data_IF_170259166543
#
_entry.id   IF_170259166543
#
_cell.length_a   1.000
_cell.length_b   1.000
_cell.length_c   1.000
_cell.angle_alpha   90.00
_cell.angle_beta   90.00
_cell.angle_gamma   90.00
#
_symmetry.space_group_name_H-M   'P 1'
#
loop_
_entity.id
_entity.type
_entity.pdbx_description
1 polymer ?
#
# COMPACT_ATOMS: atom_id res chain seq x y z
N UNK A 1 1.74 31.50 44.46
CA UNK A 1 2.44 30.52 44.99
C UNK A 1 2.08 29.55 45.19
N UNK A 2 1.41 28.13 43.98
CA UNK A 2 2.51 27.71 43.09
C UNK A 2 1.45 27.45 42.03
N UNK A 3 2.17 27.64 40.75
CA UNK A 3 1.40 27.13 39.46
C UNK A 3 1.89 25.40 39.80
N UNK A 4 0.80 24.57 39.81
CA UNK A 4 0.72 22.82 39.45
C UNK A 4 0.65 23.54 37.88
N UNK A 5 2.28 23.25 36.85
CA UNK A 5 1.88 23.01 35.80
C UNK A 5 1.89 21.89 36.13
N UNK A 6 0.87 21.25 35.59
CA UNK A 6 0.24 19.96 35.23
C UNK A 6 1.34 19.15 33.67
N UNK A 7 2.25 18.56 34.81
CA UNK A 7 3.46 18.15 33.35
C UNK A 7 1.67 17.12 32.79
N UNK A 8 1.93 17.84 31.31
CA UNK A 8 1.01 17.26 30.52
C UNK A 8 2.30 16.58 29.80
N UNK A 9 2.62 15.25 29.97
CA UNK A 9 3.62 14.37 29.37
C UNK A 9 3.42 14.63 27.42
N UNK A 10 3.81 15.26 27.24
CA UNK A 10 3.33 15.66 25.78
C UNK A 10 4.92 14.61 25.32
N UNK A 11 4.59 13.32 25.23
CA UNK A 11 5.24 12.35 24.16
C UNK A 11 5.34 12.80 22.77
N UNK A 12 6.57 12.15 22.03
CA UNK A 12 7.12 13.08 20.80
C UNK A 12 5.61 12.76 19.94
N UNK A 13 5.76 13.63 19.04
CA UNK A 13 4.41 14.04 18.16
C UNK A 13 5.16 14.65 16.97
N UNK A 14 4.52 14.67 15.98
CA UNK A 14 4.92 15.06 14.58
C UNK A 14 5.50 14.24 13.22
N UNK A 15 6.16 14.33 12.29
CA UNK A 15 6.67 13.86 11.42
C UNK A 15 7.89 14.28 11.73
N UNK A 16 8.70 12.68 12.15
CA UNK A 16 10.19 12.79 13.26
C UNK A 16 10.23 11.29 13.55
N UNK A 17 11.40 11.30 13.66
CA UNK A 17 12.35 9.94 14.31
C UNK A 17 11.93 8.53 13.20
N UNK A 18 11.71 7.32 13.23
CA UNK A 18 11.23 6.27 12.55
C UNK A 18 10.20 6.47 11.73
N UNK A 19 9.23 7.45 12.35
CA UNK A 19 8.23 7.92 11.65
C UNK A 19 8.42 8.60 10.03
N UNK A 20 9.41 9.43 10.48
CA UNK A 20 9.96 9.78 8.91
C UNK A 20 9.60 9.17 7.65
N UNK A 21 10.45 7.73 7.86
CA UNK A 21 10.19 6.85 6.97
C UNK A 21 9.27 6.43 6.27
N UNK A 22 7.95 6.26 7.18
CA UNK A 22 6.89 5.69 7.05
C UNK A 22 5.83 6.98 5.78
N UNK A 23 6.58 8.20 6.44
CA UNK A 23 6.12 9.63 5.39
C UNK A 23 6.83 9.38 4.32
N UNK A 24 7.99 9.20 3.89
CA UNK A 24 8.75 9.70 2.81
C UNK A 24 8.06 8.32 2.02
N UNK A 25 7.60 7.20 2.92
CA UNK A 25 7.59 5.86 1.93
C UNK A 25 6.04 5.95 1.34
N UNK A 26 4.74 6.33 2.23
CA UNK A 26 4.11 6.81 2.04
C UNK A 26 3.56 7.82 0.58
N UNK A 27 4.74 8.55 0.56
CA UNK A 27 4.48 9.94 -0.20
C UNK A 27 4.70 8.86 -1.39
N UNK A 28 5.75 8.73 -1.43
CA UNK A 28 6.45 7.81 -2.82
C UNK A 28 5.34 7.13 -3.48
N UNK A 29 4.51 6.16 -2.34
CA UNK A 29 3.87 5.46 -2.85
C UNK A 29 2.98 5.47 -4.01
N UNK A 30 2.04 6.36 -4.02
CA UNK A 30 0.95 6.60 -5.25
C UNK A 30 2.15 6.82 -6.52
N UNK A 31 3.17 8.19 -6.46
CA UNK A 31 3.97 8.17 -7.80
C UNK A 31 4.41 7.05 -8.06
N UNK A 32 4.83 5.77 -7.35
CA UNK A 32 5.53 4.83 -8.24
C UNK A 32 4.58 3.77 -8.64
N UNK A 33 3.23 3.75 -8.00
CA UNK A 33 2.34 2.98 -8.99
C UNK A 33 1.88 3.83 -10.07
N UNK A 34 1.75 5.30 -10.02
CA UNK A 34 1.60 5.75 -11.59
C UNK A 34 2.95 5.53 -12.31
N UNK A 35 3.92 5.58 -11.50
CA UNK A 35 4.95 5.42 -12.68
C UNK A 35 4.93 3.91 -13.12
N UNK A 36 4.35 3.05 -12.31
CA UNK A 36 4.45 1.87 -12.59
C UNK A 36 3.55 1.36 -14.09
N UNK A 37 2.47 1.84 -13.92
CA UNK A 37 1.37 1.66 -15.11
C UNK A 37 1.93 2.45 -16.33
N UNK A 38 2.13 3.78 -16.16
CA UNK A 38 2.98 4.21 -16.99
C UNK A 38 4.18 3.16 -18.01
N UNK A 39 4.71 2.83 -17.37
CA UNK A 39 6.21 1.70 -18.00
C UNK A 39 5.19 0.21 -18.28
N UNK A 40 4.20 0.04 -17.76
CA UNK A 40 3.66 -1.36 -18.41
C UNK A 40 2.34 -0.90 -19.38
N UNK A 41 2.47 0.09 -19.97
CA UNK A 41 1.22 0.49 -20.98
C UNK A 41 1.66 -0.59 -22.22
N UNK A 42 3.20 -1.02 -22.46
CA UNK A 42 3.45 -1.71 -23.63
C UNK A 42 3.25 -2.72 -23.22
N UNK A 43 3.39 -3.44 -22.24
CA UNK A 43 2.64 -4.52 -21.50
C UNK A 43 1.12 -5.01 -22.37
N UNK A 44 0.29 -3.94 -21.82
CA UNK A 44 -0.91 -3.96 -21.84
C UNK A 44 -1.77 -3.89 -23.44
N UNK A 45 -0.69 -3.17 -24.38
CA UNK A 45 -0.86 -3.09 -25.75
C UNK A 45 -0.72 -4.85 -26.51
N UNK A 46 0.05 -5.21 -25.46
CA UNK A 46 0.25 -6.74 -25.97
C UNK A 46 -0.78 -7.78 -25.88
N UNK A 47 -1.37 -8.02 -24.53
CA UNK A 47 -2.40 -8.28 -23.95
C UNK A 47 -3.88 -8.28 -24.33
N UNK A 48 -4.07 -6.80 -24.76
CA UNK A 48 -5.27 -6.93 -25.73
C UNK A 48 -5.13 -7.29 -26.91
N UNK A 49 -4.31 -8.20 -27.55
CA UNK A 49 -3.95 -8.76 -29.08
C UNK A 49 -4.74 -10.06 -28.71
N UNK A 50 -5.01 -10.38 -27.20
CA UNK A 50 -5.37 -12.24 -27.01
C UNK A 50 -6.79 -11.88 -26.43
N UNK A 51 -7.30 -13.34 -27.21
CA UNK A 51 -8.90 -13.45 -26.86
C UNK A 51 -9.53 -13.01 -25.64
N UNK A 52 -8.62 -13.42 -24.36
CA UNK A 52 -8.85 -13.61 -22.77
C UNK A 52 -8.02 -12.03 -22.42
N UNK A 53 -7.06 -11.09 -22.94
CA UNK A 53 -6.36 -10.56 -21.99
C UNK A 53 -6.99 -9.23 -22.32
N UNK A 54 -8.49 -9.01 -22.85
CA UNK A 54 -9.11 -7.80 -22.05
C UNK A 54 -9.87 -7.89 -20.69
N UNK A 55 -10.09 -8.94 -20.10
CA UNK A 55 -10.24 -9.45 -19.22
C UNK A 55 -9.11 -8.76 -17.80
N UNK A 56 -7.80 -9.57 -18.46
CA UNK A 56 -6.79 -9.09 -17.55
C UNK A 56 -6.56 -7.60 -17.43
N UNK A 57 -6.37 -7.11 -18.44
CA UNK A 57 -6.28 -5.59 -18.36
C UNK A 57 -7.02 -4.82 -18.62
N UNK A 58 -8.43 -5.27 -17.95
CA UNK A 58 -9.81 -4.48 -17.44
C UNK A 58 -9.50 -4.54 -15.64
N UNK A 59 -9.21 -5.98 -15.29
CA UNK A 59 -8.96 -6.25 -14.48
C UNK A 59 -8.02 -5.58 -13.33
N UNK A 60 -6.36 -5.93 -14.41
CA UNK A 60 -5.50 -4.86 -13.60
C UNK A 60 -5.69 -3.26 -13.59
N UNK A 61 -6.13 -2.78 -14.56
CA UNK A 61 -6.70 -1.34 -14.45
C UNK A 61 -7.29 -1.14 -13.59
N UNK A 62 -8.74 -1.77 -13.00
CA UNK A 62 -9.24 -1.56 -11.88
C UNK A 62 -8.70 -1.59 -10.55
N UNK A 63 -7.94 -2.59 -10.16
CA UNK A 63 -7.30 -3.33 -9.24
C UNK A 63 -6.00 -2.26 -8.65
N UNK A 64 -5.69 -1.44 -9.55
CA UNK A 64 -4.23 -0.82 -9.96
C UNK A 64 -5.09 0.63 -9.30
N UNK A 65 -6.40 1.21 -10.43
CA UNK A 65 -6.53 2.13 -9.94
C UNK A 65 -7.33 2.47 -8.24
N UNK A 66 -7.95 1.30 -7.89
CA UNK A 66 -8.58 1.11 -6.37
C UNK A 66 -7.54 1.10 -5.44
N UNK A 67 -6.20 0.46 -5.40
CA UNK A 67 -5.06 0.35 -4.92
C UNK A 67 -4.61 2.38 -5.21
N UNK A 68 -4.34 2.90 -5.85
CA UNK A 68 -4.21 4.12 -5.78
C UNK A 68 -5.31 5.26 -5.49
N UNK A 69 -6.54 4.56 -5.42
CA UNK A 69 -7.07 5.37 -4.43
C UNK A 69 -7.13 5.36 -3.16
N UNK A 70 -6.86 3.92 -2.77
CA UNK A 70 -6.53 3.87 -1.10
C UNK A 70 -4.98 4.61 -0.66
N UNK A 71 -4.34 4.48 -1.53
CA UNK A 71 -2.74 5.43 -1.35
C UNK A 71 -2.95 6.82 -0.87
N UNK A 72 -3.83 7.48 -2.32
CA UNK A 72 -4.28 8.67 -2.17
C UNK A 72 -5.09 8.98 -0.80
N UNK A 73 -5.78 7.96 -0.45
CA UNK A 73 -6.53 8.33 0.56
C UNK A 73 -6.05 7.79 1.85
N UNK A 74 -5.08 7.63 1.98
CA UNK A 74 -4.03 7.23 3.27
C UNK A 74 -3.22 8.41 3.27
N UNK A 75 -2.39 8.58 1.97
CA UNK A 75 -1.81 10.17 1.76
C UNK A 75 -2.40 11.01 2.88
N UNK A 76 -3.39 11.54 1.84
CA UNK A 76 -4.27 12.59 2.25
C UNK A 76 -4.53 12.96 4.03
N UNK A 77 -4.50 11.58 4.62
CA UNK A 77 -5.37 10.96 6.01
C UNK A 77 -3.79 11.72 6.65
N UNK A 78 -2.71 11.24 6.43
CA UNK A 78 -1.40 11.23 7.06
C UNK A 78 -1.01 12.70 7.24
N UNK A 79 -1.63 13.76 5.97
CA UNK A 79 -1.26 15.15 6.22
C UNK A 79 -2.27 16.26 6.92
N UNK A 80 -3.71 15.39 6.62
CA UNK A 80 -4.16 15.82 7.63
C UNK A 80 -4.11 15.62 8.49
N UNK A 81 -3.24 14.44 9.61
CA UNK A 81 -3.57 14.24 11.07
C UNK A 81 -4.55 13.73 11.58
N UNK A 82 -5.38 13.07 10.57
CA UNK A 82 -6.40 12.60 10.86
C UNK A 82 -6.00 10.83 11.50
N UNK A 83 -7.03 10.60 12.29
CA UNK A 83 -7.41 9.49 13.11
C UNK A 83 -7.46 8.35 12.39
N UNK A 84 -7.93 8.56 11.03
CA UNK A 84 -7.77 7.30 10.28
C UNK A 84 -7.26 6.72 9.38
N UNK A 85 -5.84 7.62 9.77
CA UNK A 85 -4.51 7.22 9.10
C UNK A 85 -3.90 5.92 9.25
N UNK A 86 -3.72 5.17 10.49
CA UNK A 86 -3.44 4.10 10.96
C UNK A 86 -4.39 2.86 10.12
N UNK A 87 -6.10 3.07 9.95
CA UNK A 87 -6.72 2.41 9.63
C UNK A 87 -6.65 1.62 8.12
N UNK A 88 -6.37 3.42 7.48
CA UNK A 88 -6.37 3.71 6.17
C UNK A 88 -4.87 2.91 6.07
N UNK A 89 -3.55 3.17 6.37
CA UNK A 89 -2.71 2.54 6.22
C UNK A 89 -2.52 0.60 6.75
N UNK A 90 -3.45 -0.05 7.43
CA UNK A 90 -3.70 -1.29 7.26
C UNK A 90 -4.31 -1.97 6.44
N UNK A 91 -5.69 -0.89 6.35
CA UNK A 91 -6.26 -1.01 4.81
C UNK A 91 -5.61 -1.46 3.32
N UNK A 92 -4.29 -0.44 3.17
CA UNK A 92 -3.56 -0.43 2.47
C UNK A 92 -2.65 -1.30 2.33
N UNK A 93 -2.51 -1.88 2.90
CA UNK A 93 -1.70 -3.37 3.13
C UNK A 93 -2.39 -4.62 2.73
N UNK A 94 -3.91 -4.68 3.54
CA UNK A 94 -4.56 -5.95 3.01
C UNK A 94 -4.64 -5.62 1.74
N UNK A 95 -4.65 -4.52 1.12
CA UNK A 95 -4.81 -4.39 -0.30
C UNK A 95 -3.86 -4.97 -1.19
N UNK A 96 -2.67 -4.64 -0.80
CA UNK A 96 -1.39 -4.81 -1.11
C UNK A 96 -1.38 -6.89 -1.27
N UNK A 97 -2.19 -7.60 -0.04
CA UNK A 97 -2.24 -9.06 -0.15
C UNK A 97 -3.31 -9.42 -1.57
N UNK A 98 -4.42 -8.75 -1.33
CA UNK A 98 -5.65 -8.88 -2.34
C UNK A 98 -4.85 -8.65 -3.62
N UNK A 99 -4.19 -7.31 -4.18
CA UNK A 99 -3.79 -7.29 -5.49
C UNK A 99 -2.49 -8.48 -5.92
N UNK A 100 -1.83 -9.05 -4.65
CA UNK A 100 -0.93 -9.75 -4.88
C UNK A 100 -1.61 -11.34 -5.66
N UNK A 101 -2.95 -11.52 -5.00
CA UNK A 101 -3.50 -13.12 -5.70
C UNK A 101 -4.29 -12.34 -6.66
N UNK A 102 -4.45 -11.43 -6.96
CA UNK A 102 -5.65 -11.03 -8.02
C UNK A 102 -4.78 -11.38 -9.20
N UNK A 103 -3.73 -10.33 -9.35
CA UNK A 103 -2.64 -10.26 -10.22
C UNK A 103 -2.09 -11.74 -10.59
N UNK A 104 -2.22 -12.59 -10.00
CA UNK A 104 -2.05 -13.98 -9.65
C UNK A 104 -2.93 -14.99 -10.67
N UNK A 105 -4.73 -15.09 -10.54
CA UNK A 105 -5.44 -15.35 -11.03
C UNK A 105 -5.91 -14.73 -11.98
N UNK A 106 -5.50 -13.37 -12.50
CA UNK A 106 -5.55 -12.60 -13.77
C UNK A 106 -4.69 -13.43 -14.98
N UNK A 107 -3.07 -13.37 -14.62
CA UNK A 107 -2.11 -14.32 -15.10
C UNK A 107 -2.59 -15.60 -15.67
N UNK A 108 -3.33 -15.92 -14.98
CA UNK A 108 -3.72 -17.57 -14.89
C UNK A 108 -4.82 -17.50 -16.17
N UNK A 109 -5.89 -16.81 -16.00
CA UNK A 109 -6.82 -16.49 -17.08
C UNK A 109 -6.08 -16.23 -18.38
N UNK A 110 -4.95 -15.41 -18.62
CA UNK A 110 -4.51 -14.73 -19.54
C UNK A 110 -3.67 -15.80 -20.12
N UNK A 111 -2.95 -16.68 -19.18
CA UNK A 111 -1.83 -17.43 -19.74
C UNK A 111 -2.76 -18.95 -20.35
N UNK A 112 -3.81 -19.18 -19.71
CA UNK A 112 -4.69 -20.22 -19.76
C UNK A 112 -3.91 -21.60 -19.12
N UNK A 113 -3.96 -21.04 -17.98
CA UNK A 113 -2.86 -21.95 -17.03
C UNK A 113 -3.35 -21.95 -15.88
N UNK A 114 -3.39 -23.50 -14.84
CA UNK A 114 -3.70 -23.60 -13.28
C UNK A 114 -2.69 -22.19 -12.68
N UNK A 115 -3.81 -21.50 -11.78
CA UNK A 115 -3.02 -20.46 -10.81
C UNK A 115 -1.71 -20.91 -10.23
N UNK A 116 -1.87 -22.45 -9.96
CA UNK A 116 -0.83 -23.71 -9.22
C UNK A 116 0.57 -23.34 -10.27
N UNK A 117 0.08 -23.74 -11.26
CA UNK A 117 0.96 -24.21 -12.21
C UNK A 117 2.22 -22.72 -12.67
N UNK A 118 1.68 -21.18 -12.25
CA UNK A 118 2.70 -20.03 -12.33
C UNK A 118 3.05 -19.92 -10.94
N UNK A 119 2.22 -20.34 -10.48
CA UNK A 119 3.02 -20.44 -8.46
C UNK A 119 4.34 -20.66 -8.45
N UNK A 120 4.58 -21.97 -9.43
CA UNK A 120 6.22 -22.70 -9.18
C UNK A 120 7.10 -21.66 -9.81
N UNK A 121 7.13 -21.14 -10.93
CA UNK A 121 7.51 -20.19 -11.58
C UNK A 121 7.67 -18.26 -10.82
N UNK A 122 6.49 -18.15 -9.72
CA UNK A 122 6.81 -16.93 -8.79
C UNK A 122 7.61 -17.31 -8.29
N UNK A 123 8.45 -16.18 -7.96
CA UNK A 123 9.39 -15.96 -7.20
C UNK A 123 8.75 -15.02 -5.61
N UNK A 124 8.66 -16.23 -5.06
CA UNK A 124 7.59 -15.81 -3.90
C UNK A 124 8.50 -14.96 -2.81
N UNK A 125 9.32 -14.64 -3.43
CA UNK A 125 10.64 -13.27 -2.81
C UNK A 125 9.82 -12.05 -3.13
N UNK A 126 9.69 -12.12 -4.38
CA UNK A 126 9.12 -10.69 -5.22
C UNK A 126 8.26 -10.17 -4.29
N UNK A 127 7.09 -11.52 -4.09
CA UNK A 127 5.79 -11.06 -3.66
C UNK A 127 5.89 -10.85 -1.83
N UNK A 128 6.28 -11.59 -1.20
CA UNK A 128 6.27 -11.92 0.20
C UNK A 128 6.98 -10.61 0.99
N UNK A 129 8.27 -10.39 -0.22
CA UNK A 129 9.02 -9.01 0.70
C UNK A 129 8.31 -7.96 1.13
N UNK A 130 7.89 -7.35 0.06
CA UNK A 130 7.18 -6.47 0.19
C UNK A 130 5.51 -6.20 0.97
N UNK A 131 5.16 -7.54 1.36
CA UNK A 131 4.10 -7.71 2.37
C UNK A 131 4.39 -8.03 3.30
N UNK A 132 5.92 -8.57 3.76
CA UNK A 132 6.14 -8.50 5.09
C UNK A 132 7.11 -7.44 5.26
N UNK A 133 7.77 -6.71 4.41
CA UNK A 133 8.45 -5.38 4.66
C UNK A 133 7.10 -3.96 5.27
N UNK A 134 5.89 -4.00 4.98
CA UNK A 134 5.15 -2.99 4.65
C UNK A 134 4.26 -4.05 5.77
N UNK A 135 3.81 -5.30 6.22
CA UNK A 135 3.54 -5.37 7.53
C UNK A 135 4.34 -5.30 8.65
N UNK A 136 5.45 -5.27 8.72
CA UNK A 136 6.39 -4.86 9.87
C UNK A 136 6.09 -2.67 10.04
N UNK A 137 6.24 -2.02 9.38
CA UNK A 137 5.83 -0.78 9.25
C UNK A 137 4.28 -0.40 9.92
N UNK A 138 3.30 -1.39 9.59
CA UNK A 138 1.73 -1.69 10.37
C UNK A 138 1.95 -1.50 11.34
N UNK A 139 2.52 -2.85 11.80
CA UNK A 139 3.12 -3.34 13.38
C UNK A 139 3.74 -1.78 14.16
N UNK A 140 4.74 -1.08 13.55
CA UNK A 140 5.23 -0.20 14.07
C UNK A 140 4.14 0.81 14.37
N UNK A 141 2.82 1.31 12.97
CA UNK A 141 2.32 2.46 12.80
C UNK A 141 1.17 2.11 14.34
N UNK A 142 0.84 1.35 14.76
CA UNK A 142 0.45 0.53 16.08
C UNK A 142 0.97 0.81 16.81
N UNK A 143 2.00 0.72 17.25
CA UNK A 143 2.87 0.05 18.21
C UNK A 143 3.56 1.46 19.20
N UNK A 144 3.56 2.58 17.70
CA UNK A 144 4.78 3.70 18.14
C UNK A 144 3.60 4.77 18.39
N UNK A 145 3.96 5.52 19.98
CA UNK A 145 4.21 6.41 21.25
C UNK A 145 3.52 7.77 19.75
N UNK A 146 4.55 7.90 19.67
CA UNK A 146 5.06 8.99 17.82
C UNK A 146 3.65 9.32 17.29
N UNK A 147 3.16 8.00 16.93
CA UNK A 147 1.78 8.09 15.71
C UNK A 147 0.56 8.30 16.20
N UNK A 148 0.61 7.41 17.82
CA UNK A 148 -0.36 7.72 18.32
C UNK A 148 -0.59 9.12 18.99
N UNK A 149 0.47 10.01 19.22
CA UNK A 149 0.24 11.63 19.54
C UNK A 149 0.01 12.01 18.61
N UNK A 150 0.46 11.97 17.09
CA UNK A 150 0.30 12.67 16.27
C UNK A 150 -1.43 12.65 15.23
N UNK A 151 -1.64 11.59 15.18
CA UNK A 151 -2.91 11.16 14.66
C UNK A 151 -4.29 11.62 15.82
N UNK A 152 -4.79 12.65 16.00
CA UNK A 152 -5.88 12.88 17.28
C UNK A 152 -6.66 13.52 16.58
N UNK A 153 -6.98 14.20 15.53
CA UNK A 153 -7.66 14.96 14.65
C UNK A 153 -8.88 14.02 13.81
#
# INVERSE_FOLDING_TARGET
MTSEVSDVRVGPSGFGGWFMLVVIGQTMAPVATILNAALSMTAYSRMMATSDGAIAFFGEAAFSAAFLYIQISCTLAMYRRSKNFPTLFLLQWFAMIVMGIGDILLFSIEANRSPWALGEQIELRKILSPIVTTGLWVWYVFASVRVRNTFTR
#
